data_IF_250734746502
#
_entry.id   IF_250734746502
#
_cell.length_a   1.000
_cell.length_b   1.000
_cell.length_c   1.000
_cell.angle_alpha   90.00
_cell.angle_beta   90.00
_cell.angle_gamma   90.00
#
_symmetry.space_group_name_H-M   'P 1'
#
loop_
_entity.id
_entity.type
_entity.pdbx_description
1 polymer ?
#
# COMPACT_ATOMS: atom_id res chain seq x y z
N UNK A 1 -11.25 -12.14 14.27
CA UNK A 1 -9.70 -12.43 14.23
C UNK A 1 -9.50 -10.59 13.72
N UNK A 2 -8.26 -10.03 14.15
CA UNK A 2 -7.79 -8.62 14.43
C UNK A 2 -8.06 -8.51 12.52
N UNK A 3 -8.93 -7.81 11.94
CA UNK A 3 -8.67 -7.56 10.29
C UNK A 3 -7.68 -6.12 9.94
N UNK A 4 -7.18 -5.34 10.82
CA UNK A 4 -6.98 -4.16 10.60
C UNK A 4 -5.58 -3.69 11.45
N UNK A 5 -4.62 -3.86 11.65
CA UNK A 5 -2.95 -4.07 12.21
C UNK A 5 -2.44 -5.08 11.29
N UNK A 6 -2.75 -5.94 10.03
CA UNK A 6 -2.39 -6.73 9.02
C UNK A 6 -1.41 -5.99 8.65
N UNK A 7 -0.04 -7.11 9.05
CA UNK A 7 0.92 -6.64 8.33
C UNK A 7 0.63 -6.44 7.07
N UNK A 8 0.21 -7.31 6.12
CA UNK A 8 -0.40 -6.60 4.79
C UNK A 8 -0.60 -5.29 4.54
N UNK A 9 -1.09 -4.57 4.89
CA UNK A 9 -1.01 -3.15 5.20
C UNK A 9 -0.24 -2.54 5.29
N UNK A 10 1.01 -2.57 6.20
CA UNK A 10 1.87 -1.71 6.57
C UNK A 10 3.29 -1.99 5.01
N UNK A 11 3.41 -3.67 4.68
CA UNK A 11 4.09 -4.10 3.57
C UNK A 11 3.31 -3.30 2.61
N UNK A 12 2.29 -3.39 1.95
CA UNK A 12 1.16 -2.51 1.11
C UNK A 12 2.08 -1.38 1.16
N UNK A 13 1.92 -0.64 1.63
CA UNK A 13 2.61 0.90 2.04
C UNK A 13 3.64 1.39 2.00
N UNK A 14 4.17 0.14 2.80
CA UNK A 14 5.74 0.68 2.07
C UNK A 14 6.22 -0.23 0.87
N UNK A 15 5.56 -1.02 0.30
CA UNK A 15 5.89 -1.68 -1.28
C UNK A 15 5.82 -0.04 -1.62
N UNK A 16 4.88 1.00 -1.60
CA UNK A 16 4.44 1.75 -2.77
C UNK A 16 5.68 3.04 -2.77
N UNK A 17 5.96 3.18 -1.67
CA UNK A 17 7.43 3.98 -1.20
C UNK A 17 8.51 3.44 -2.13
N UNK A 18 8.96 2.08 -1.87
CA UNK A 18 9.79 1.68 -2.35
C UNK A 18 10.13 1.32 -3.74
N UNK A 19 8.67 1.34 -4.08
CA UNK A 19 8.65 1.17 -5.89
C UNK A 19 8.63 2.98 -6.37
N UNK A 20 8.13 3.97 -5.99
CA UNK A 20 8.43 4.90 -5.98
C UNK A 20 9.68 5.49 -6.04
N UNK A 21 10.07 5.13 -4.99
CA UNK A 21 11.88 5.02 -5.37
C UNK A 21 13.21 4.47 -6.49
N UNK A 22 12.19 3.36 -7.30
CA UNK A 22 12.70 2.80 -8.50
C UNK A 22 12.14 3.25 -9.50
N UNK A 23 11.59 4.11 -9.36
CA UNK A 23 10.75 4.22 -10.41
C UNK A 23 11.24 5.80 -10.85
N UNK A 24 11.76 6.63 -9.94
CA UNK A 24 12.54 7.74 -10.20
C UNK A 24 11.59 8.92 -9.99
N UNK A 25 12.02 9.91 -10.58
CA UNK A 25 11.13 11.45 -10.82
C UNK A 25 10.21 11.15 -12.04
N UNK A 26 8.88 11.59 -11.83
CA UNK A 26 8.08 12.22 -10.53
C UNK A 26 7.46 10.61 -10.23
N UNK A 27 7.33 9.42 -10.27
CA UNK A 27 6.99 8.67 -9.60
C UNK A 27 7.22 8.85 -8.18
N UNK A 28 8.81 8.84 -7.85
CA UNK A 28 8.76 9.24 -6.30
C UNK A 28 7.93 9.60 -5.51
N UNK A 29 7.57 10.96 -5.74
CA UNK A 29 6.53 11.78 -4.92
C UNK A 29 4.68 11.24 -5.55
N UNK A 30 4.40 11.25 -6.71
CA UNK A 30 3.15 10.81 -7.28
C UNK A 30 2.61 9.56 -6.54
N UNK A 31 3.06 8.53 -6.35
CA UNK A 31 2.60 7.38 -5.94
C UNK A 31 2.56 7.53 -4.64
N UNK A 32 3.37 8.16 -3.72
CA UNK A 32 3.01 8.20 -2.29
C UNK A 32 1.85 9.74 -1.70
N UNK A 33 1.52 10.18 -2.85
CA UNK A 33 0.58 10.94 -3.27
C UNK A 33 -0.98 10.84 -3.66
N UNK A 34 -0.69 9.76 -4.77
CA UNK A 34 -2.14 9.05 -5.09
C UNK A 34 -2.69 8.22 -4.18
N UNK A 35 -1.81 7.27 -3.40
CA UNK A 35 -2.24 6.62 -2.66
C UNK A 35 -3.14 7.20 -1.68
N UNK A 36 -2.90 8.02 -0.35
CA UNK A 36 -3.62 8.33 0.09
C UNK A 36 -4.72 9.33 -0.07
N UNK A 37 -4.80 10.07 -1.08
CA UNK A 37 -6.11 10.99 -1.92
C UNK A 37 -7.14 9.97 -2.62
N UNK A 38 -6.95 8.48 -2.67
CA UNK A 38 -7.71 7.87 -3.30
C UNK A 38 -7.97 7.14 -2.24
N UNK A 39 -7.28 6.35 -1.49
CA UNK A 39 -7.55 5.55 0.01
C UNK A 39 -8.43 6.92 0.94
N UNK A 40 -8.49 7.79 1.30
CA UNK A 40 -9.36 8.67 1.83
C UNK A 40 -10.97 8.96 1.45
N UNK A 41 -10.89 8.96 -0.24
CA UNK A 41 -12.08 8.41 -1.31
C UNK A 41 -12.82 6.75 -0.68
N UNK A 42 -12.05 5.91 -0.39
CA UNK A 42 -12.15 4.84 -0.38
C UNK A 42 -12.59 4.40 0.84
N UNK A 43 -12.22 5.09 1.86
CA UNK A 43 -12.43 5.60 3.42
C UNK A 43 -14.11 6.40 3.41
N UNK A 44 -13.79 7.18 2.79
CA UNK A 44 -15.11 7.53 2.75
C UNK A 44 -16.15 6.61 2.45
N UNK A 45 -16.25 5.53 1.24
CA UNK A 45 -16.99 4.98 0.29
C UNK A 45 -17.44 3.97 1.62
N UNK A 46 -16.55 3.58 2.72
CA UNK A 46 -16.41 2.04 3.81
C UNK A 46 -17.51 3.01 4.94
N UNK A 47 -17.44 4.25 5.22
CA UNK A 47 -17.79 5.33 6.34
C UNK A 47 -19.55 5.06 6.00
N UNK A 48 -19.97 5.47 4.66
CA UNK A 48 -21.11 5.89 4.32
C UNK A 48 -21.73 4.56 3.85
N UNK A 49 -20.98 3.27 4.30
CA UNK A 49 -21.81 1.49 3.93
C UNK A 49 -21.89 1.50 2.45
N UNK A 50 -21.67 1.87 1.79
CA UNK A 50 -21.33 1.47 0.17
C UNK A 50 -20.52 0.62 0.30
N UNK A 51 -21.26 -0.75 -0.35
CA UNK A 51 -20.49 -2.23 -0.17
C UNK A 51 -19.68 -2.31 -1.58
N UNK A 52 -18.58 -2.94 -0.75
CA UNK A 52 -17.72 -3.26 -1.72
C UNK A 52 -17.14 -4.78 -1.80
N UNK A 53 -17.50 -5.63 -2.55
CA UNK A 53 -16.90 -6.31 -2.42
C UNK A 53 -15.45 -7.22 -3.18
N UNK A 54 -15.39 -8.41 -1.76
CA UNK A 54 -13.51 -8.86 -2.40
C UNK A 54 -12.78 -7.67 -1.61
N UNK A 55 -12.77 -6.63 -0.81
CA UNK A 55 -11.79 -6.24 -0.02
C UNK A 55 -10.42 -6.30 0.44
N UNK A 56 -10.80 -7.71 1.72
CA UNK A 56 -9.66 -8.89 2.14
C UNK A 56 -8.63 -8.97 0.74
N UNK A 57 -9.71 -9.66 -0.54
CA UNK A 57 -9.14 -10.26 -1.49
C UNK A 57 -8.09 -9.34 -1.85
N UNK A 58 -8.83 -7.34 -2.44
CA UNK A 58 -7.73 -7.04 -2.98
C UNK A 58 -6.74 -6.24 -1.84
N UNK A 59 -6.86 -6.57 -0.46
CA UNK A 59 -5.64 -6.14 0.01
C UNK A 59 -4.68 -7.09 0.31
N UNK A 60 -4.82 -8.35 0.07
CA UNK A 60 -4.06 -9.68 -0.72
C UNK A 60 -3.22 -9.32 -1.74
N UNK A 61 -4.38 -9.02 -2.42
CA UNK A 61 -3.53 -9.13 -4.05
C UNK A 61 -2.64 -7.76 -3.92
N UNK A 62 -2.64 -6.60 -3.47
CA UNK A 62 -1.82 -5.53 -3.51
C UNK A 62 -0.42 -5.78 -2.88
N UNK A 63 -0.14 -6.46 -1.38
CA UNK A 63 0.45 -6.90 -1.18
C UNK A 63 1.35 -7.98 -2.13
N UNK A 64 0.88 -8.71 -3.22
CA UNK A 64 1.60 -9.92 -3.88
C UNK A 64 2.01 -8.87 -5.12
N UNK A 65 0.96 -7.97 -5.59
CA UNK A 65 1.30 -7.23 -6.77
C UNK A 65 2.52 -6.22 -6.46
N UNK A 66 2.09 -5.21 -5.65
CA UNK A 66 2.90 -4.36 -5.59
C UNK A 66 4.80 -4.89 -5.17
N UNK A 67 4.67 -5.95 -4.13
CA UNK A 67 6.03 -7.33 -3.88
C UNK A 67 6.51 -7.52 -4.95
N UNK A 68 5.57 -7.87 -5.80
CA UNK A 68 6.48 -8.11 -7.32
C UNK A 68 7.05 -7.24 -8.01
N UNK A 69 5.84 -6.02 -7.95
CA UNK A 69 6.75 -4.87 -8.84
C UNK A 69 8.34 -4.56 -8.64
N UNK A 70 8.52 -4.65 -6.52
CA UNK A 70 9.81 -4.82 -6.51
C UNK A 70 10.57 -5.62 -7.02
N UNK A 71 10.34 -7.07 -6.22
CA UNK A 71 11.19 -7.90 -6.53
C UNK A 71 11.82 -8.30 -8.02
N UNK A 72 10.95 -7.60 -8.55
CA UNK A 72 11.40 -8.08 -10.19
C UNK A 72 12.11 -6.37 -10.56
N UNK A 73 12.04 -5.40 -10.30
CA UNK A 73 12.30 -4.24 -10.40
C UNK A 73 11.54 -3.43 -11.18
N UNK A 74 10.62 -4.19 -11.61
CA UNK A 74 9.59 -3.48 -12.72
C UNK A 74 9.53 -2.04 -13.08
N UNK A 75 9.56 -2.04 -14.15
CA UNK A 75 9.54 -0.02 -14.28
C UNK A 75 8.58 0.32 -15.24
N UNK A 76 7.73 -0.09 -15.33
CA UNK A 76 6.62 0.14 -16.67
C UNK A 76 6.39 2.05 -16.53
N UNK A 77 5.25 2.32 -17.23
CA UNK A 77 4.96 4.21 -17.20
C UNK A 77 4.18 4.37 -16.25
N UNK A 78 4.62 5.79 -15.57
CA UNK A 78 3.92 6.36 -14.12
C UNK A 78 2.51 6.27 -14.15
N UNK A 79 1.75 6.47 -15.46
CA UNK A 79 0.35 6.33 -15.51
C UNK A 79 -0.09 4.84 -14.68
N UNK A 80 0.89 3.55 -15.38
CA UNK A 80 0.20 2.55 -14.90
C UNK A 80 0.43 2.08 -13.51
N UNK A 81 1.51 2.63 -12.93
CA UNK A 81 1.75 2.37 -11.72
C UNK A 81 1.03 3.55 -10.81
N UNK A 82 0.72 4.26 -11.20
CA UNK A 82 0.16 5.33 -10.80
C UNK A 82 -2.07 4.68 -10.56
N UNK A 83 -1.92 4.15 -11.54
CA UNK A 83 -3.28 3.16 -11.98
C UNK A 83 -3.23 1.75 -10.93
N UNK A 84 -2.31 0.68 -10.80
CA UNK A 84 -2.25 0.21 -9.70
C UNK A 84 -2.25 0.23 -8.23
N UNK A 85 -1.44 1.62 -7.67
CA UNK A 85 -1.29 2.05 -6.79
C UNK A 85 -3.01 2.69 -6.31
N UNK A 86 -3.81 3.86 -7.47
CA UNK A 86 -4.93 3.52 -6.65
C UNK A 86 -5.86 2.82 -6.59
N UNK A 87 -5.75 2.17 -7.57
CA UNK A 87 -6.75 0.62 -7.73
C UNK A 87 -6.69 -0.01 -6.20
N UNK A 88 -5.74 -0.36 -5.89
CA UNK A 88 -5.43 -0.32 -4.29
C UNK A 88 -5.68 0.06 -3.12
N UNK A 89 -5.59 1.28 -3.24
CA UNK A 89 -6.20 1.57 -2.68
C UNK A 89 -7.18 2.64 -2.04
N UNK A 90 -8.21 1.96 -3.04
CA UNK A 90 -9.86 1.98 -2.33
C UNK A 90 -9.65 1.09 -1.53
N UNK A 91 -9.26 -0.50 -1.69
CA UNK A 91 -9.59 -1.31 -0.98
C UNK A 91 -9.09 -1.39 0.20
N UNK A 92 -7.79 -0.80 0.73
CA UNK A 92 -6.85 -0.38 1.89
C UNK A 92 -8.21 1.02 2.56
N UNK A 93 -8.59 1.67 1.25
CA UNK A 93 -9.35 3.12 2.21
C UNK A 93 -11.01 2.59 2.99
N UNK A 94 -11.65 1.47 2.20
CA UNK A 94 -12.65 1.39 2.37
C UNK A 94 -12.98 0.12 3.38
N UNK A 95 -11.68 -0.59 4.17
CA UNK A 95 -11.69 -1.54 5.07
C UNK A 95 -11.47 -0.34 6.54
N UNK A 96 -10.75 0.79 6.39
CA UNK A 96 -10.40 1.21 7.31
C UNK A 96 -11.91 2.52 7.71
N UNK A 97 -12.34 2.42 6.64
CA UNK A 97 -13.38 3.49 6.43
C UNK A 97 -14.74 2.62 7.32
N UNK A 98 -14.47 1.27 7.12
CA UNK A 98 -15.88 0.58 7.43
C UNK A 98 -15.55 0.42 8.91
N UNK A 99 -14.10 0.23 9.62
CA UNK A 99 -13.93 0.19 10.95
C UNK A 99 -13.71 1.72 11.98
N UNK A 100 -14.14 2.70 11.47
CA UNK A 100 -14.21 3.84 12.15
C UNK A 100 -15.13 3.37 12.93
N UNK A 101 -14.55 4.15 14.30
CA UNK A 101 -15.37 3.97 15.49
C UNK A 101 -16.92 4.96 15.73
N UNK A 102 -17.79 4.39 15.86
CA UNK A 102 -18.73 4.91 15.64
C UNK A 102 -19.11 6.95 16.46
N UNK A 103 -17.66 6.39 17.31
CA UNK A 103 -17.39 7.74 18.70
C UNK A 103 -16.54 8.37 18.35
N UNK A 104 -15.56 8.29 17.22
CA UNK A 104 -14.51 8.68 16.65
C UNK A 104 -14.86 10.00 15.51
N UNK A 105 -14.21 10.74 15.73
CA UNK A 105 -13.86 12.40 14.77
C UNK A 105 -13.79 11.51 13.54
N UNK A 106 -14.34 11.32 12.54
CA UNK A 106 -14.09 11.11 11.36
C UNK A 106 -12.96 12.05 10.77
N UNK A 107 -12.92 13.06 10.25
CA UNK A 107 -11.93 13.98 10.05
C UNK A 107 -10.44 13.80 10.66
N UNK A 108 -10.57 13.80 12.04
CA UNK A 108 -9.26 13.70 12.60
C UNK A 108 -8.91 12.25 13.14
N UNK A 109 -9.40 11.19 12.49
CA UNK A 109 -9.10 9.85 12.10
C UNK A 109 -8.37 9.68 10.92
N UNK A 110 -9.34 10.40 9.50
CA UNK A 110 -8.82 10.34 7.97
C UNK A 110 -7.36 10.92 8.14
N UNK A 111 -7.49 12.32 8.97
CA UNK A 111 -5.84 13.21 9.03
C UNK A 111 -5.08 12.01 9.53
N UNK A 112 -4.81 11.29 10.29
CA UNK A 112 -3.93 10.71 11.22
C UNK A 112 -3.39 9.25 10.12
N UNK A 113 -4.81 8.99 9.55
CA UNK A 113 -4.44 7.75 8.26
C UNK A 113 -3.53 8.35 7.11
N UNK A 114 -3.83 9.57 6.40
CA UNK A 114 -3.15 10.15 5.80
C UNK A 114 -1.72 10.27 6.38
N UNK A 115 -1.60 10.82 7.16
CA UNK A 115 -0.10 10.99 8.11
C UNK A 115 0.65 9.79 8.34
N UNK A 116 0.07 9.09 8.76
CA UNK A 116 0.38 7.40 8.83
C UNK A 116 1.05 6.87 7.85
N UNK A 117 -0.06 6.82 6.79
CA UNK A 117 0.41 6.41 5.05
C UNK A 117 1.08 6.70 4.59
N UNK A 118 1.12 8.24 5.06
CA UNK A 118 2.58 9.11 4.35
C UNK A 118 3.70 8.58 5.27
N UNK A 119 4.27 8.49 6.50
CA UNK A 119 5.56 8.06 6.77
C UNK A 119 5.47 6.78 6.70
N UNK A 120 4.99 5.72 6.01
CA UNK A 120 5.45 4.40 6.04
C UNK A 120 5.75 4.50 4.62
N UNK A 121 5.00 5.02 3.36
CA UNK A 121 5.39 5.22 2.03
C UNK A 121 6.56 6.44 2.26
N UNK A 122 7.53 7.30 2.80
CA UNK A 122 8.58 7.80 3.26
C UNK A 122 9.63 7.01 3.85
N UNK A 123 9.23 5.65 4.81
CA UNK A 123 9.84 4.74 5.22
C UNK A 123 10.20 3.77 3.87
N UNK A 124 9.26 3.12 2.96
CA UNK A 124 9.42 2.74 2.12
C UNK A 124 10.43 3.32 0.88
N UNK A 125 9.87 4.80 0.58
CA UNK A 125 11.45 5.74 -0.03
C UNK A 125 12.85 5.53 0.41
N UNK A 126 13.24 5.69 1.66
CA UNK A 126 14.20 5.71 2.69
C UNK A 126 15.06 3.96 2.08
N UNK A 127 13.97 2.93 2.48
CA UNK A 127 14.53 1.67 1.78
C UNK A 127 14.56 1.60 0.76
N UNK A 128 14.25 1.71 -0.36
CA UNK A 128 14.47 1.99 -1.82
C UNK A 128 15.54 3.11 -1.83
N UNK A 129 16.22 3.77 -1.42
CA UNK A 129 17.53 4.29 -1.80
C UNK A 129 18.75 3.60 -1.57
N UNK A 130 18.36 2.59 -0.72
CA UNK A 130 19.83 1.88 -0.79
C UNK A 130 19.73 0.68 -1.84
N UNK A 131 19.20 0.76 -3.03
CA UNK A 131 19.07 0.27 -4.44
C UNK A 131 20.50 0.92 -5.40
N UNK A 132 20.79 1.81 -4.67
CA UNK A 132 22.16 2.39 -5.28
C UNK A 132 23.20 1.87 -5.05
N UNK A 133 23.28 0.85 -3.88
CA UNK A 133 24.52 -0.42 -3.58
C UNK A 133 23.89 -1.71 -3.96
N UNK A 134 24.70 -2.45 -4.53
CA UNK A 134 24.62 -4.23 -5.36
C UNK A 134 23.95 -5.04 -4.01
N UNK A 135 24.30 -4.67 -2.75
CA UNK A 135 23.69 -5.49 -1.66
C UNK A 135 22.52 -5.41 -1.55
N UNK A 136 22.36 -3.63 -1.29
CA UNK A 136 20.95 -3.32 -1.52
C UNK A 136 19.80 -3.01 -2.25
N UNK A 137 20.44 -3.40 -3.44
CA UNK A 137 19.61 -4.02 -4.81
C UNK A 137 18.98 -5.69 -4.32
N UNK A 138 19.79 -6.34 -3.97
CA UNK A 138 19.41 -7.59 -3.52
C UNK A 138 18.73 -8.33 -2.77
N UNK A 139 19.01 -6.89 -1.44
CA UNK A 139 18.27 -7.24 -0.12
C UNK A 139 16.42 -6.51 -0.52
N UNK A 140 16.68 -5.65 -0.95
CA UNK A 140 15.34 -4.52 -1.49
C UNK A 140 14.30 -5.57 -2.29
N UNK A 141 15.22 -5.84 -2.99
CA UNK A 141 14.30 -7.10 -4.19
C UNK A 141 13.74 -8.27 -3.47
N UNK A 142 14.61 -9.06 -2.50
CA UNK A 142 14.34 -10.26 -1.44
C UNK A 142 13.25 -9.73 -0.71
N UNK A 143 13.03 -8.60 -0.11
CA UNK A 143 12.12 -7.69 1.19
C UNK A 143 11.02 -7.86 -0.49
N UNK A 144 10.97 -7.09 -1.84
CA UNK A 144 9.46 -7.07 -2.07
C UNK A 144 9.33 -8.74 -2.38
N UNK A 145 9.79 -9.68 -2.58
CA UNK A 145 9.62 -10.92 -2.58
C UNK A 145 9.18 -11.45 -1.64
N UNK A 146 9.52 -11.33 -0.25
CA UNK A 146 8.94 -11.33 0.75
C UNK A 146 7.38 -11.05 1.29
N UNK A 147 7.27 -9.56 0.64
CA UNK A 147 5.91 -8.89 0.93
C UNK A 147 4.91 -9.75 -0.23
N UNK A 148 5.53 -10.29 -0.91
CA UNK A 148 4.46 -10.95 -2.21
C UNK A 148 4.41 -12.27 -1.56
N UNK A 149 5.37 -12.70 -1.14
CA UNK A 149 4.87 -14.51 -0.25
C UNK A 149 3.82 -14.25 0.81
N UNK A 150 4.19 -13.21 1.43
CA UNK A 150 2.87 -12.65 2.94
C UNK A 150 1.83 -12.00 2.29
N UNK A 151 1.81 -11.72 1.17
CA UNK A 151 0.35 -11.40 0.05
C UNK A 151 -0.18 -12.75 -0.05
N UNK A 152 0.25 -13.86 -0.62
CA UNK A 152 -0.53 -15.42 -1.29
C UNK A 152 -0.60 -16.11 0.28
N UNK A 153 0.23 -15.86 1.70
CA UNK A 153 -0.71 -16.76 2.76
C UNK A 153 -1.21 -15.63 3.26
N UNK A 154 -1.63 -14.35 3.44
CA UNK A 154 -3.11 -13.90 3.42
C UNK A 154 -4.29 -13.98 2.56
N UNK A 155 -3.54 -14.30 0.93
CA UNK A 155 -4.80 -14.52 0.41
C UNK A 155 -5.55 -16.06 0.38
N UNK A 156 -4.54 -17.12 0.80
CA UNK A 156 -4.88 -18.38 1.00
C UNK A 156 -5.15 -18.76 2.66
N UNK A 157 -5.16 -17.79 3.31
CA UNK A 157 -5.63 -17.65 4.76
C UNK A 157 -4.86 -18.72 5.77
N UNK A 158 -3.79 -18.53 5.16
CA UNK A 158 -2.54 -19.22 6.24
C UNK A 158 -1.92 -18.25 6.91
N UNK A 159 -1.75 -17.18 6.88
CA UNK A 159 -1.57 -16.07 7.82
C UNK A 159 -3.05 -15.10 8.61
#
# INVERSE_FOLDING_TARGET
MHPLLGWDHIAAMVAVGIWGAFLGLPAIWALPVVFPIVMAFGGALGILGVPLPGVEIGIALSAIVLGLMVALAARPPIWVAAFVVAAFAIFHGHAHGTELPAAADGVAFAGGFVLATGLLHLTGIALGLLTKWDVGRIAIRALGGGIAMAGVAFLTGVA
#
